data_IF_251149512325
#
_entry.id   IF_251149512325
#
_cell.length_a   1.000
_cell.length_b   1.000
_cell.length_c   1.000
_cell.angle_alpha   90.00
_cell.angle_beta   90.00
_cell.angle_gamma   90.00
#
_symmetry.space_group_name_H-M   'P 1'
#
loop_
_entity.id
_entity.type
_entity.pdbx_description
1 polymer ?
#
# COMPACT_ATOMS: atom_id res chain seq x y z
N UNK A 1 3.21 16.27 67.07
CA UNK A 1 2.06 17.11 67.89
C UNK A 1 1.74 18.06 67.01
N UNK A 2 0.80 18.57 66.06
CA UNK A 2 -0.94 17.66 66.44
C UNK A 2 -1.49 17.90 65.62
N UNK A 3 -2.18 16.75 64.84
CA UNK A 3 -3.32 16.73 65.34
C UNK A 3 -4.51 17.76 64.55
N UNK A 4 -5.09 16.81 63.61
CA UNK A 4 -6.60 16.90 63.23
C UNK A 4 -7.79 17.98 63.24
N UNK A 5 -8.73 18.08 62.04
CA UNK A 5 -9.69 17.28 61.99
C UNK A 5 -10.37 17.80 60.43
N UNK A 6 -11.35 17.26 59.65
CA UNK A 6 -12.60 16.47 59.89
C UNK A 6 -13.78 17.25 60.03
N UNK A 7 -14.46 17.14 59.34
CA UNK A 7 -15.73 17.83 59.15
C UNK A 7 -16.57 18.49 57.30
N UNK A 8 -17.08 17.66 56.61
CA UNK A 8 -18.70 17.18 57.05
C UNK A 8 -19.68 18.34 56.63
N UNK A 9 -20.39 17.95 55.62
CA UNK A 9 -21.77 18.68 55.51
C UNK A 9 -21.53 19.99 53.92
N UNK A 10 -22.64 19.73 53.07
CA UNK A 10 -24.12 18.93 53.01
C UNK A 10 -24.64 18.81 51.11
N UNK A 11 -25.25 18.28 51.18
CA UNK A 11 -25.93 18.06 50.26
C UNK A 11 -27.56 18.32 50.52
N UNK A 12 -28.39 19.42 50.05
CA UNK A 12 -29.46 18.78 49.75
C UNK A 12 -30.27 19.05 48.40
N UNK A 13 -31.06 18.21 47.98
CA UNK A 13 -32.25 18.55 47.23
C UNK A 13 -32.85 18.86 45.93
N UNK A 14 -33.26 18.21 44.58
CA UNK A 14 -34.59 18.07 44.47
C UNK A 14 -35.42 19.12 44.18
N UNK A 15 -35.28 19.38 43.19
CA UNK A 15 -37.01 19.47 42.30
C UNK A 15 -36.73 19.29 40.66
N UNK A 16 -37.21 17.94 40.06
CA UNK A 16 -38.95 18.01 39.89
C UNK A 16 -39.54 19.18 38.02
N UNK A 17 -40.03 18.43 37.21
CA UNK A 17 -40.64 19.07 36.62
C UNK A 17 -40.49 19.84 35.26
N UNK A 18 -40.83 19.81 34.08
CA UNK A 18 -42.05 19.52 33.69
C UNK A 18 -41.49 19.01 31.35
N UNK A 19 -42.22 17.79 31.87
CA UNK A 19 -42.20 17.87 29.58
C UNK A 19 -43.10 19.23 29.34
N UNK A 20 -43.54 19.10 28.20
CA UNK A 20 -44.68 18.68 27.58
C UNK A 20 -44.42 18.34 26.27
N UNK A 21 -45.76 17.29 26.44
CA UNK A 21 -45.98 16.59 24.93
C UNK A 21 -47.25 17.40 23.89
N UNK A 22 -46.95 16.94 22.82
CA UNK A 22 -47.51 16.86 21.79
C UNK A 22 -48.80 18.32 20.85
N UNK A 23 -48.90 18.38 19.67
CA UNK A 23 -49.74 18.94 19.26
C UNK A 23 -49.31 18.30 17.64
N UNK A 24 -49.77 17.23 17.07
CA UNK A 24 -50.91 16.65 16.12
C UNK A 24 -51.27 18.00 14.77
N UNK A 25 -50.99 17.53 13.75
CA UNK A 25 -51.55 18.27 12.47
C UNK A 25 -51.14 17.40 11.30
N UNK A 26 -51.49 16.11 10.63
CA UNK A 26 -52.06 16.37 9.84
C UNK A 26 -51.57 16.29 8.07
N UNK A 27 -51.36 14.78 7.16
CA UNK A 27 -51.99 14.01 6.43
C UNK A 27 -52.88 14.59 6.32
N UNK A 28 -53.66 14.08 5.23
CA UNK A 28 -52.81 13.63 3.63
C UNK A 28 -53.52 14.26 2.44
N UNK A 29 -52.39 13.46 1.07
CA UNK A 29 -53.10 14.04 -0.08
C UNK A 29 -52.06 14.02 -0.90
N UNK A 30 -52.63 12.22 -1.20
CA UNK A 30 -52.76 11.54 -2.93
C UNK A 30 -53.45 12.27 -3.41
N UNK A 31 -52.95 12.67 -4.57
CA UNK A 31 -53.54 12.73 -5.78
C UNK A 31 -52.84 12.48 -7.37
N UNK A 32 -52.84 11.04 -7.60
CA UNK A 32 -53.01 11.01 -9.11
C UNK A 32 -52.88 12.36 -9.99
N UNK A 33 -51.88 11.95 -11.28
CA UNK A 33 -52.39 12.00 -12.33
C UNK A 33 -51.22 12.49 -13.41
N UNK A 34 -50.61 11.83 -14.20
CA UNK A 34 -50.98 11.31 -15.46
C UNK A 34 -50.28 12.09 -16.38
N UNK A 35 -50.08 11.77 -17.44
CA UNK A 35 -49.38 12.13 -18.81
C UNK A 35 -47.60 12.29 -18.48
N UNK A 36 -46.81 11.32 -19.97
CA UNK A 36 -47.42 11.19 -20.70
C UNK A 36 -46.56 9.79 -20.68
N UNK A 37 -47.20 8.55 -22.10
CA UNK A 37 -47.00 7.67 -22.54
C UNK A 37 -46.45 7.92 -23.52
N UNK A 38 -44.65 6.94 -23.51
CA UNK A 38 -44.18 7.13 -24.77
C UNK A 38 -43.66 5.99 -24.88
N UNK A 39 -43.39 5.51 -26.44
CA UNK A 39 -43.66 4.11 -26.72
C UNK A 39 -42.43 3.26 -26.49
N UNK A 40 -42.69 2.05 -26.59
CA UNK A 40 -42.53 0.52 -26.84
C UNK A 40 -41.67 0.84 -27.66
N UNK A 41 -40.43 0.26 -28.43
CA UNK A 41 -39.71 0.28 -28.99
C UNK A 41 -39.39 -1.20 -28.44
N UNK A 42 -39.96 -2.14 -29.38
CA UNK A 42 -39.88 -4.12 -29.21
C UNK A 42 -38.39 -3.97 -29.66
N UNK A 43 -37.32 -4.19 -29.03
CA UNK A 43 -35.98 -4.73 -28.94
C UNK A 43 -36.44 -6.13 -29.20
N UNK A 44 -36.69 -6.84 -30.57
CA UNK A 44 -36.69 -8.53 -30.90
C UNK A 44 -35.48 -8.76 -30.89
N UNK A 45 -35.67 -9.80 -29.44
CA UNK A 45 -34.45 -10.80 -29.39
C UNK A 45 -34.31 -11.36 -30.34
N UNK A 46 -33.53 -10.80 -31.34
CA UNK A 46 -33.22 -12.07 -32.39
C UNK A 46 -31.82 -12.66 -31.72
N UNK A 47 -31.61 -14.18 -31.42
CA UNK A 47 -30.70 -15.16 -31.19
C UNK A 47 -30.07 -15.04 -32.09
N UNK A 48 -28.78 -14.88 -31.90
CA UNK A 48 -27.60 -14.53 -32.65
C UNK A 48 -27.30 -16.43 -32.94
N UNK A 49 -27.96 -16.99 -33.97
CA UNK A 49 -27.38 -18.20 -33.98
C UNK A 49 -25.91 -18.33 -34.62
N UNK A 50 -25.45 -18.85 -33.60
CA UNK A 50 -23.98 -19.81 -33.63
C UNK A 50 -23.84 -20.28 -35.13
N UNK A 51 -23.72 -19.73 -35.81
CA UNK A 51 -22.60 -20.60 -37.57
C UNK A 51 -21.61 -20.94 -36.95
N UNK A 52 -21.41 -22.37 -36.82
CA UNK A 52 -20.22 -23.05 -36.27
C UNK A 52 -19.52 -22.63 -37.52
N UNK A 53 -18.70 -22.27 -38.25
CA UNK A 53 -17.71 -22.46 -38.79
C UNK A 53 -16.68 -22.92 -38.81
N UNK A 54 -16.69 -24.52 -39.37
CA UNK A 54 -15.75 -25.44 -38.80
C UNK A 54 -14.39 -24.64 -39.98
N UNK A 55 -13.45 -24.24 -38.82
CA UNK A 55 -11.94 -23.62 -39.79
C UNK A 55 -10.94 -24.49 -39.25
N UNK A 56 -10.85 -25.03 -40.16
CA UNK A 56 -9.60 -26.71 -40.23
C UNK A 56 -8.46 -26.61 -39.68
N UNK A 57 -8.06 -27.08 -39.08
CA UNK A 57 -6.96 -27.48 -38.05
C UNK A 57 -5.85 -27.19 -39.03
N UNK A 58 -5.43 -26.01 -38.43
CA UNK A 58 -3.88 -25.53 -39.36
C UNK A 58 -2.94 -25.60 -37.73
N UNK A 59 -2.75 -26.59 -37.34
CA UNK A 59 -1.59 -26.98 -36.51
C UNK A 59 0.24 -26.18 -36.83
N UNK A 60 0.46 -25.14 -36.02
CA UNK A 60 1.81 -24.07 -36.12
C UNK A 60 2.53 -25.50 -35.95
N UNK A 61 3.48 -25.89 -36.33
CA UNK A 61 4.38 -26.66 -36.10
C UNK A 61 5.60 -25.85 -35.46
N UNK A 62 5.85 -26.18 -33.83
CA UNK A 62 6.48 -25.26 -32.87
C UNK A 62 7.99 -25.39 -33.39
N UNK A 63 8.51 -24.08 -33.57
CA UNK A 63 9.25 -23.68 -33.53
C UNK A 63 10.21 -23.67 -32.51
N UNK A 64 11.24 -24.76 -32.37
CA UNK A 64 12.09 -25.37 -31.55
C UNK A 64 13.20 -24.73 -31.42
N UNK A 65 13.10 -23.28 -30.60
CA UNK A 65 14.55 -22.68 -30.71
C UNK A 65 14.49 -21.81 -29.52
N UNK A 66 13.92 -21.83 -28.23
CA UNK A 66 13.38 -21.14 -26.90
C UNK A 66 13.97 -21.49 -26.00
N UNK A 67 14.50 -22.73 -25.94
CA UNK A 67 14.36 -23.72 -24.86
C UNK A 67 16.52 -23.88 -24.06
N UNK A 68 17.04 -22.93 -24.59
CA UNK A 68 18.40 -23.41 -23.69
C UNK A 68 18.83 -22.07 -22.65
N UNK A 69 18.40 -20.76 -22.83
CA UNK A 69 18.45 -19.63 -22.11
C UNK A 69 17.86 -19.73 -21.15
N UNK A 70 16.56 -20.28 -21.11
CA UNK A 70 15.96 -19.86 -19.52
C UNK A 70 15.89 -21.42 -18.91
N UNK A 71 16.45 -22.21 -19.30
CA UNK A 71 17.48 -23.58 -18.41
C UNK A 71 18.50 -23.25 -17.97
N UNK A 72 19.86 -22.42 -18.36
CA UNK A 72 20.61 -21.77 -17.86
C UNK A 72 20.26 -21.12 -16.55
N UNK A 73 19.74 -20.06 -16.75
CA UNK A 73 19.48 -19.42 -15.76
C UNK A 73 18.94 -20.01 -15.02
N UNK A 74 17.80 -20.83 -14.95
CA UNK A 74 17.02 -21.60 -13.57
C UNK A 74 18.31 -22.20 -13.03
N UNK A 75 19.28 -22.97 -13.64
CA UNK A 75 20.20 -24.01 -12.76
C UNK A 75 21.25 -23.06 -12.60
N UNK A 76 21.63 -22.16 -12.74
CA UNK A 76 22.48 -20.88 -12.31
C UNK A 76 21.86 -20.64 -10.93
N UNK A 77 20.58 -20.31 -11.11
CA UNK A 77 19.83 -19.25 -10.45
C UNK A 77 19.51 -20.89 -8.99
N UNK A 78 19.40 -21.91 -9.33
CA UNK A 78 19.66 -23.06 -8.40
C UNK A 78 20.75 -23.06 -7.83
N UNK A 79 21.68 -23.39 -8.51
CA UNK A 79 23.16 -23.18 -7.46
C UNK A 79 23.65 -22.22 -6.92
N UNK A 80 23.35 -20.90 -6.98
CA UNK A 80 23.36 -19.40 -6.76
C UNK A 80 22.47 -20.34 -5.01
N UNK A 81 21.35 -20.52 -5.19
CA UNK A 81 20.17 -20.37 -3.95
C UNK A 81 21.01 -21.35 -3.13
N UNK A 82 21.42 -22.75 -3.65
CA UNK A 82 22.10 -24.18 -2.96
C UNK A 82 23.58 -23.19 -1.91
N UNK A 83 24.31 -22.77 -2.75
CA UNK A 83 25.21 -21.67 -2.02
C UNK A 83 25.21 -20.81 -0.96
N UNK A 84 23.70 -20.10 -1.04
CA UNK A 84 23.84 -18.99 -0.29
C UNK A 84 23.12 -19.48 1.05
N UNK A 85 22.42 -20.72 1.12
CA UNK A 85 22.03 -21.31 2.37
C UNK A 85 22.49 -22.18 2.89
N UNK A 86 24.23 -22.01 2.67
CA UNK A 86 25.13 -22.76 3.69
C UNK A 86 26.01 -21.23 4.70
N UNK A 87 25.59 -20.22 4.22
CA UNK A 87 26.43 -18.77 4.37
C UNK A 87 25.66 -18.35 5.78
N UNK A 88 27.06 -18.24 6.41
CA UNK A 88 27.02 -18.60 8.11
C UNK A 88 26.70 -16.13 8.33
N UNK A 89 26.66 -15.79 9.46
CA UNK A 89 25.63 -14.43 9.68
C UNK A 89 27.05 -13.44 9.65
N UNK A 90 28.24 -13.77 9.53
CA UNK A 90 29.81 -13.31 9.20
C UNK A 90 29.51 -13.34 7.85
N UNK A 91 29.04 -14.28 7.27
CA UNK A 91 29.73 -14.61 5.43
C UNK A 91 28.10 -13.73 4.85
N UNK A 92 27.02 -13.53 5.24
CA UNK A 92 25.69 -12.92 4.94
C UNK A 92 26.36 -11.32 4.89
N UNK A 93 26.64 -10.79 6.02
CA UNK A 93 27.31 -9.27 6.25
C UNK A 93 28.18 -8.99 5.20
N UNK A 94 28.88 -10.23 4.89
CA UNK A 94 30.27 -10.04 3.79
C UNK A 94 29.07 -9.80 2.65
N UNK A 95 29.07 -10.64 2.17
CA UNK A 95 28.44 -11.06 0.83
C UNK A 95 27.27 -9.61 0.16
N UNK A 96 26.28 -9.23 1.47
CA UNK A 96 25.96 -7.77 1.64
C UNK A 96 26.55 -6.88 0.99
N UNK A 97 28.02 -6.55 1.21
CA UNK A 97 28.49 -5.54 1.04
C UNK A 97 29.05 -5.86 -0.47
N UNK A 98 29.77 -7.10 -0.77
CA UNK A 98 30.43 -7.31 -1.96
C UNK A 98 30.32 -8.14 -3.31
N UNK A 99 29.05 -8.54 -2.56
CA UNK A 99 27.99 -9.37 -3.71
C UNK A 99 27.65 -8.89 -4.93
N UNK A 100 27.05 -9.53 -6.07
CA UNK A 100 26.35 -8.75 -7.07
C UNK A 100 25.10 -8.88 -6.73
N UNK A 101 24.81 -7.81 -8.03
CA UNK A 101 22.83 -7.46 -7.47
C UNK A 101 22.33 -9.32 -7.24
N UNK A 102 22.55 -9.56 -8.57
CA UNK A 102 21.82 -11.18 -8.02
C UNK A 102 21.77 -11.72 -6.55
N UNK A 103 23.17 -11.86 -6.27
CA UNK A 103 23.89 -12.17 -4.67
C UNK A 103 23.02 -11.52 -3.87
N UNK A 104 22.64 -10.19 -3.81
CA UNK A 104 22.27 -9.16 -2.77
C UNK A 104 20.48 -9.58 -2.99
N UNK A 105 20.06 -9.87 -4.29
CA UNK A 105 18.25 -10.06 -3.90
C UNK A 105 18.17 -10.94 -3.45
N UNK A 106 19.37 -12.66 -3.92
CA UNK A 106 18.77 -13.40 -3.27
C UNK A 106 18.68 -13.84 -1.41
N UNK A 107 20.04 -13.15 -1.10
CA UNK A 107 20.24 -12.56 -0.15
C UNK A 107 19.34 -12.54 1.06
N UNK A 108 18.91 -10.90 0.28
CA UNK A 108 17.33 -10.32 0.81
C UNK A 108 16.50 -11.18 1.09
N UNK A 109 16.08 -11.72 -0.22
CA UNK A 109 14.79 -12.68 -0.14
C UNK A 109 15.05 -13.64 1.29
N UNK A 110 16.01 -14.27 1.27
CA UNK A 110 16.50 -15.18 2.10
C UNK A 110 16.45 -14.84 3.27
N UNK A 111 17.18 -14.01 4.23
CA UNK A 111 17.71 -13.42 5.54
C UNK A 111 16.94 -12.20 5.69
N UNK A 112 16.47 -11.40 4.87
CA UNK A 112 15.71 -10.18 5.39
C UNK A 112 16.16 -9.20 6.50
N UNK A 113 15.60 -9.47 7.86
CA UNK A 113 16.21 -8.88 8.80
C UNK A 113 17.28 -8.88 9.08
N UNK A 114 17.82 -9.87 8.70
CA UNK A 114 19.81 -10.06 9.15
C UNK A 114 20.65 -9.28 8.14
N UNK A 115 20.27 -8.97 7.06
CA UNK A 115 20.99 -8.08 5.98
C UNK A 115 20.38 -7.07 5.77
N UNK A 116 19.70 -6.60 5.79
CA UNK A 116 18.87 -5.41 5.47
C UNK A 116 19.88 -3.77 5.71
N UNK A 117 19.93 -4.13 6.96
CA UNK A 117 21.11 -2.94 7.07
C UNK A 117 22.10 -3.24 6.77
N UNK A 118 22.93 -3.60 6.68
CA UNK A 118 24.26 -3.69 5.99
C UNK A 118 23.98 -4.12 4.15
N UNK A 119 22.76 -4.03 3.74
CA UNK A 119 22.63 -3.95 2.47
C UNK A 119 22.61 -2.36 2.16
N UNK A 120 21.95 -1.71 2.90
CA UNK A 120 21.29 -0.38 3.49
C UNK A 120 22.75 0.84 3.10
N UNK A 121 23.72 0.02 3.59
CA UNK A 121 25.33 0.85 3.76
C UNK A 121 25.73 0.21 2.14
N UNK A 122 25.69 -0.24 1.66
CA UNK A 122 25.94 -0.83 0.54
C UNK A 122 26.58 0.04 -0.41
N UNK A 123 27.61 1.18 -0.72
CA UNK A 123 27.47 1.99 -1.52
C UNK A 123 26.69 1.77 -3.34
N UNK A 124 26.84 0.32 -3.78
CA UNK A 124 26.68 -0.38 -4.97
C UNK A 124 24.96 -0.55 -4.37
N UNK A 125 24.53 -0.34 -3.56
CA UNK A 125 22.94 -0.41 -3.80
C UNK A 125 21.88 0.33 -4.31
N UNK A 126 21.67 -0.61 -5.64
CA UNK A 126 20.50 0.31 -6.52
C UNK A 126 19.04 0.32 -6.37
N UNK A 127 18.67 1.69 -6.15
CA UNK A 127 17.13 2.15 -6.17
C UNK A 127 16.40 1.15 -6.41
N UNK A 128 15.86 0.01 -7.45
CA UNK A 128 14.86 -0.78 -7.18
C UNK A 128 15.41 -2.25 -6.34
N UNK A 129 16.15 -1.86 -5.87
CA UNK A 129 16.45 -2.95 -4.49
C UNK A 129 15.90 -2.37 -3.02
N UNK A 130 16.58 -1.15 -3.46
CA UNK A 130 15.62 -0.23 -2.05
C UNK A 130 14.52 -0.57 -1.75
N UNK A 131 13.67 -0.08 -3.39
CA UNK A 131 11.94 -0.20 -3.33
C UNK A 131 11.45 -1.31 -3.12
N UNK A 132 12.30 -2.31 -3.29
CA UNK A 132 12.07 -3.51 -2.87
C UNK A 132 11.47 -3.91 -1.41
N UNK A 133 12.81 -3.33 -0.78
CA UNK A 133 13.02 -3.74 0.37
C UNK A 133 11.66 -3.34 1.13
N UNK A 134 11.90 -1.55 0.94
CA UNK A 134 11.22 -0.48 1.47
C UNK A 134 9.33 -0.98 1.42
N UNK A 135 8.94 -1.58 0.51
CA UNK A 135 7.96 -2.32 0.23
C UNK A 135 7.02 -3.17 1.57
N UNK A 136 8.50 -3.78 1.86
CA UNK A 136 8.16 -5.12 2.50
C UNK A 136 7.09 -4.61 3.88
N UNK A 137 6.01 -5.47 4.45
CA UNK A 137 4.87 -4.80 5.22
C UNK A 137 5.93 -5.67 6.99
N UNK A 138 6.79 -6.48 6.94
CA UNK A 138 7.82 -7.23 7.91
C UNK A 138 8.82 -6.21 7.99
N UNK A 139 8.99 -5.31 7.21
CA UNK A 139 10.29 -4.22 7.60
C UNK A 139 10.19 -3.99 8.81
N UNK A 140 11.37 -3.71 9.79
CA UNK A 140 11.57 -3.14 11.03
C UNK A 140 11.30 -1.43 11.16
N UNK A 141 10.86 -1.29 11.77
CA UNK A 141 10.79 0.83 11.99
C UNK A 141 12.38 0.87 11.86
N UNK A 142 13.56 0.79 12.64
CA UNK A 142 14.58 1.40 12.34
C UNK A 142 15.11 1.04 11.08
N UNK A 143 14.84 0.28 10.36
CA UNK A 143 15.30 -0.05 8.97
C UNK A 143 14.64 1.21 7.74
N UNK A 144 12.84 1.27 8.06
CA UNK A 144 12.15 2.63 7.36
C UNK A 144 13.08 3.94 8.02
N UNK A 145 13.22 4.10 9.22
CA UNK A 145 14.12 5.31 9.85
C UNK A 145 15.38 5.47 9.19
N UNK A 146 16.30 4.81 9.04
CA UNK A 146 17.56 4.35 7.95
C UNK A 146 16.97 5.04 6.50
N UNK A 147 16.13 4.35 5.83
CA UNK A 147 15.74 4.79 4.09
C UNK A 147 15.20 6.01 4.42
N UNK A 148 14.92 6.40 5.52
CA UNK A 148 14.40 7.68 4.98
C UNK A 148 14.95 8.96 5.61
N UNK A 149 15.59 8.85 6.45
CA UNK A 149 16.78 9.56 6.77
C UNK A 149 17.81 10.15 5.59
N UNK A 150 18.14 9.12 4.25
CA UNK A 150 18.44 9.55 3.54
C UNK A 150 17.92 10.24 2.53
N UNK A 151 18.19 11.63 2.23
CA UNK A 151 17.21 12.52 1.20
C UNK A 151 18.06 11.85 -0.40
N UNK A 152 18.75 11.33 -0.24
CA UNK A 152 19.30 10.61 -2.05
C UNK A 152 18.04 9.59 -1.96
N UNK A 153 17.72 8.68 -1.33
CA UNK A 153 16.66 7.45 -1.38
C UNK A 153 15.15 8.22 -1.75
N UNK A 154 14.82 9.37 -0.78
CA UNK A 154 13.91 10.07 -1.09
C UNK A 154 13.61 10.82 -2.42
N UNK A 155 14.82 11.35 -3.25
CA UNK A 155 14.80 12.09 -4.87
C UNK A 155 13.92 11.01 -5.59
N UNK A 156 14.21 9.67 -5.22
CA UNK A 156 13.74 8.72 -6.06
C UNK A 156 12.26 8.31 -6.38
N UNK A 157 11.83 8.44 -7.46
CA UNK A 157 10.10 8.38 -7.35
C UNK A 157 9.59 7.08 -6.83
N UNK A 158 10.11 5.55 -7.40
CA UNK A 158 9.61 4.51 -7.13
C UNK A 158 10.25 4.26 -5.55
N UNK A 159 10.81 4.74 -5.41
CA UNK A 159 11.27 4.70 -3.42
C UNK A 159 10.74 5.10 -2.86
N UNK A 160 10.28 6.61 -2.90
CA UNK A 160 9.12 7.34 -2.52
C UNK A 160 8.14 6.46 -2.18
N UNK A 161 7.26 5.98 -3.53
CA UNK A 161 6.19 5.30 -3.79
C UNK A 161 6.19 3.78 -3.06
N UNK A 162 7.21 3.18 -2.72
CA UNK A 162 7.28 1.85 -2.00
C UNK A 162 7.11 2.22 -0.56
N UNK A 163 8.03 3.43 -0.06
CA UNK A 163 8.09 3.77 1.66
C UNK A 163 6.42 3.57 1.47
N UNK A 164 5.66 4.66 0.83
CA UNK A 164 4.36 5.30 1.02
C UNK A 164 3.06 4.14 1.27
N UNK A 165 3.85 2.90 0.46
CA UNK A 165 3.05 1.51 0.18
C UNK A 165 3.21 0.83 1.25
N UNK A 166 3.98 1.30 2.07
CA UNK A 166 4.42 0.13 3.37
C UNK A 166 3.23 0.64 4.68
N UNK A 167 3.00 0.07 5.40
CA UNK A 167 1.60 0.01 6.60
C UNK A 167 2.15 0.07 7.50
N UNK A 168 4.06 0.16 7.66
CA UNK A 168 4.39 0.75 9.11
C UNK A 168 4.93 1.73 9.15
N UNK A 169 5.26 2.41 7.95
CA UNK A 169 5.52 3.95 7.99
C UNK A 169 4.44 4.58 8.70
N UNK A 170 5.64 5.89 9.62
CA UNK A 170 5.03 6.07 10.57
C UNK A 170 4.08 7.48 10.05
N UNK A 171 3.45 8.47 11.25
CA UNK A 171 2.54 9.78 10.53
C UNK A 171 4.25 10.45 10.16
N UNK A 172 4.78 10.91 10.92
CA UNK A 172 5.86 12.09 10.56
C UNK A 172 6.61 11.55 9.46
N UNK A 173 6.77 10.31 9.29
CA UNK A 173 7.35 9.93 8.11
C UNK A 173 7.30 9.87 6.50
N UNK A 174 5.50 10.06 7.01
CA UNK A 174 4.87 10.30 5.62
C UNK A 174 4.49 11.78 5.38
N UNK A 175 4.43 12.53 6.08
CA UNK A 175 4.46 13.63 6.63
C UNK A 175 5.77 14.11 5.39
N UNK A 176 6.86 13.72 5.89
CA UNK A 176 8.47 14.51 5.81
C UNK A 176 8.51 13.71 4.22
N UNK A 177 8.02 12.55 3.52
CA UNK A 177 8.05 12.33 2.36
C UNK A 177 7.43 12.99 1.29
N UNK A 178 5.81 12.96 1.50
CA UNK A 178 5.07 13.81 0.84
C UNK A 178 5.22 15.43 0.67
N UNK A 179 6.28 15.96 1.83
CA UNK A 179 6.61 17.55 1.68
C UNK A 179 7.97 17.88 0.42
N UNK A 180 8.77 16.63 0.67
CA UNK A 180 9.71 16.56 -0.26
C UNK A 180 9.33 16.03 -2.04
N UNK A 181 8.55 15.79 -1.90
CA UNK A 181 7.90 14.80 -3.05
C UNK A 181 7.13 16.19 -4.13
N UNK A 182 7.65 16.14 -5.31
CA UNK A 182 6.94 17.23 -6.00
C UNK A 182 5.05 17.41 -6.39
N UNK A 183 5.13 18.42 -6.38
CA UNK A 183 4.11 18.99 -6.72
C UNK A 183 3.12 18.06 -7.53
N UNK A 184 3.51 18.19 -9.13
CA UNK A 184 2.31 17.02 -9.77
C UNK A 184 2.38 15.42 -9.73
N UNK A 185 3.75 15.25 -8.91
CA UNK A 185 3.17 13.68 -8.22
C UNK A 185 2.33 13.81 -7.27
N UNK A 186 2.42 15.00 -5.76
CA UNK A 186 1.60 14.83 -4.84
C UNK A 186 0.00 14.71 -5.26
N UNK A 187 -0.25 15.47 -6.14
CA UNK A 187 -1.43 15.72 -6.76
C UNK A 187 -2.46 14.49 -7.51
N UNK A 188 -1.44 13.01 -7.49
CA UNK A 188 -2.01 11.59 -8.00
C UNK A 188 -1.90 11.12 -6.69
N UNK A 189 -1.30 11.38 -5.45
CA UNK A 189 -1.06 10.23 -4.00
C UNK A 189 -2.53 10.03 -3.77
N UNK A 190 -3.66 11.60 -3.62
CA UNK A 190 -5.23 11.44 -3.28
C UNK A 190 -5.69 10.16 -3.86
N UNK A 191 -5.55 9.78 -5.29
CA UNK A 191 -6.41 9.11 -6.21
C UNK A 191 -6.09 7.97 -6.08
N UNK A 192 -4.77 7.37 -6.38
CA UNK A 192 -4.41 6.25 -5.84
C UNK A 192 -4.91 5.41 -4.40
N UNK A 193 -5.82 4.79 -5.10
CA UNK A 193 -6.72 3.56 -4.10
C UNK A 193 -5.75 2.43 -4.03
N UNK A 194 -4.49 2.05 -4.03
CA UNK A 194 -3.38 1.30 -3.45
C UNK A 194 -2.51 1.80 -2.01
N UNK A 195 -2.89 2.99 -2.04
CA UNK A 195 -1.84 3.66 -0.91
C UNK A 195 -2.93 3.57 0.26
N UNK A 196 -2.49 3.92 1.62
CA UNK A 196 -2.99 3.48 2.73
C UNK A 196 -4.04 4.80 2.58
N UNK A 197 -5.03 4.39 3.49
CA UNK A 197 -5.96 6.06 3.92
C UNK A 197 -5.31 6.79 4.40
N UNK A 198 -3.84 6.93 5.46
CA UNK A 198 -3.53 7.77 6.43
C UNK A 198 -2.83 8.57 5.28
N UNK A 199 -1.75 8.03 4.27
CA UNK A 199 -1.11 8.71 3.19
C UNK A 199 -1.94 9.85 2.57
N UNK A 200 -3.26 8.69 1.88
CA UNK A 200 -3.84 9.99 1.35
C UNK A 200 -4.90 10.98 1.52
N UNK A 201 -4.55 11.12 3.29
CA UNK A 201 -5.29 12.20 3.70
C UNK A 201 -4.43 13.08 3.99
N UNK A 202 -3.54 12.69 4.39
CA UNK A 202 -2.15 13.76 4.59
C UNK A 202 -1.89 14.33 3.41
N UNK A 203 -1.79 14.00 2.32
CA UNK A 203 -1.75 14.46 1.47
C UNK A 203 -2.73 15.21 0.43
N UNK A 204 -3.98 15.39 1.15
CA UNK A 204 -5.35 16.17 0.48
C UNK A 204 -5.00 17.21 1.61
N UNK A 205 -4.24 17.06 2.59
CA UNK A 205 -4.31 18.48 3.60
C UNK A 205 -2.87 19.04 3.19
N UNK A 206 -1.87 18.72 2.88
CA UNK A 206 -0.89 19.36 2.06
C UNK A 206 -1.49 20.18 0.81
N UNK A 207 -2.05 19.69 0.02
CA UNK A 207 -2.49 20.52 -1.32
C UNK A 207 -3.67 21.28 -1.00
N UNK A 208 -4.52 21.52 0.14
CA UNK A 208 -5.41 22.42 0.75
C UNK A 208 -4.48 23.57 1.49
N UNK A 209 -3.22 23.46 2.35
CA UNK A 209 -2.46 24.22 2.48
C UNK A 209 -2.30 23.92 3.90
N UNK A 210 -2.98 22.65 4.51
CA UNK A 210 -3.61 22.54 5.88
C UNK A 210 -1.97 22.11 6.15
N UNK A 211 -0.97 21.96 6.18
CA UNK A 211 0.39 21.13 6.35
C UNK A 211 1.22 21.78 7.09
#
# INVERSE_FOLDING_TARGET
EAARRVAAGSNPEIATASSPQIAVGSEPGETNSTIGRLKLARIERSEPVIEVLELEDQQPEPDAKEDKEDKEDSEAARTLHARLRGLNFAEQIKLAGTGDINERILLERMYGKNVWEPLLRNPRLTAPEVARISRMGALPRVILEIIVSNVGWLQIPDVRRALLSNPRLGPDQITKILRLMPKPELRLVPTQTTLPFGVRDVARRLLRGEG
#
